data_IF_601654066237
#
_entry.id   IF_601654066237
#
_cell.length_a   1.000
_cell.length_b   1.000
_cell.length_c   1.000
_cell.angle_alpha   90.00
_cell.angle_beta   90.00
_cell.angle_gamma   90.00
#
_symmetry.space_group_name_H-M   'P 1'
#
loop_
_entity.id
_entity.type
_entity.pdbx_description
1 polymer ?
#
# COMPACT_ATOMS: atom_id res chain seq x y z
N UNK A 1 -12.23 -12.68 11.35
CA UNK A 1 -11.01 -12.28 11.33
C UNK A 1 -10.36 -12.09 10.65
N UNK A 2 -9.43 -11.16 10.54
CA UNK A 2 -8.43 -10.01 9.73
C UNK A 2 -7.16 -11.54 10.01
N UNK A 3 -6.99 -11.85 8.76
CA UNK A 3 -5.22 -12.70 8.90
C UNK A 3 -4.08 -11.64 8.33
N UNK A 4 -2.51 -11.60 9.48
CA UNK A 4 -2.29 -10.70 9.13
C UNK A 4 -0.91 -11.96 8.78
N UNK A 5 -0.66 -11.28 7.20
CA UNK A 5 0.12 -12.12 6.25
C UNK A 5 1.50 -12.37 6.69
N UNK A 6 2.39 -13.08 6.65
CA UNK A 6 3.89 -12.91 6.93
C UNK A 6 4.76 -11.36 6.73
N UNK A 7 4.62 -10.81 5.62
CA UNK A 7 5.06 -9.29 5.61
C UNK A 7 4.55 -8.29 6.22
N UNK A 8 3.55 -8.68 6.44
CA UNK A 8 2.64 -7.61 7.31
C UNK A 8 3.44 -8.00 8.90
N UNK A 9 3.20 -9.35 9.52
CA UNK A 9 3.97 -9.70 10.53
C UNK A 9 5.69 -8.84 10.67
N UNK A 10 6.21 -8.82 9.21
CA UNK A 10 7.51 -8.30 9.25
C UNK A 10 7.81 -7.07 9.44
N UNK A 11 6.89 -5.94 8.63
CA UNK A 11 6.93 -4.98 9.03
C UNK A 11 6.31 -4.41 10.52
N UNK A 12 5.56 -5.02 11.20
CA UNK A 12 5.01 -4.66 12.75
C UNK A 12 6.36 -5.03 13.26
N UNK A 13 7.69 -6.40 12.99
CA UNK A 13 8.40 -6.56 13.77
C UNK A 13 9.47 -5.41 13.88
N UNK A 14 9.28 -4.81 12.56
CA UNK A 14 10.40 -3.51 12.45
C UNK A 14 10.28 -2.39 12.93
N UNK A 15 8.82 -1.95 13.07
CA UNK A 15 8.04 -0.45 13.90
C UNK A 15 8.21 -0.91 15.43
N UNK A 16 8.21 -1.94 15.72
CA UNK A 16 8.05 -2.25 17.05
C UNK A 16 9.30 -2.11 17.59
N UNK A 17 10.58 -2.81 17.30
CA UNK A 17 11.98 -2.62 16.70
C UNK A 17 12.60 -1.55 17.13
N UNK A 18 11.99 -0.76 16.24
CA UNK A 18 12.30 0.87 16.50
C UNK A 18 11.57 1.88 16.69
N UNK A 19 10.62 1.22 17.70
CA UNK A 19 9.55 1.99 18.57
C UNK A 19 9.04 3.12 17.86
N UNK A 20 8.34 2.93 16.56
CA UNK A 20 7.65 3.69 15.88
C UNK A 20 6.37 3.07 16.01
N UNK A 21 5.24 4.57 16.80
CA UNK A 21 3.61 3.67 16.70
C UNK A 21 3.33 3.86 15.37
N UNK A 22 2.43 3.16 15.43
CA UNK A 22 1.15 2.39 13.82
C UNK A 22 -0.21 2.68 14.24
N UNK A 23 -0.35 2.55 12.92
CA UNK A 23 -2.16 2.22 12.97
C UNK A 23 -2.63 1.33 12.13
N UNK A 24 -3.10 -0.13 12.32
CA UNK A 24 -2.98 -0.95 11.62
C UNK A 24 -4.66 -0.97 10.99
N UNK A 25 -4.65 -1.31 9.01
CA UNK A 25 -6.34 -1.06 8.94
C UNK A 25 -6.79 -0.03 8.98
N UNK A 26 -5.54 1.59 8.40
CA UNK A 26 -6.19 2.64 8.30
C UNK A 26 -7.37 2.89 7.30
N UNK A 27 -8.20 3.67 7.71
CA UNK A 27 -9.82 3.88 6.69
C UNK A 27 -9.67 5.66 7.21
N UNK A 28 -10.17 6.26 5.83
CA UNK A 28 -10.42 7.52 5.65
C UNK A 28 -11.67 7.36 5.51
N UNK A 29 -12.77 7.88 6.52
CA UNK A 29 -14.27 8.19 6.12
C UNK A 29 -14.44 8.92 4.54
N UNK A 30 -13.81 9.67 4.15
CA UNK A 30 -13.56 10.63 3.11
C UNK A 30 -13.06 9.76 1.45
N UNK A 31 -12.78 8.36 2.20
CA UNK A 31 -12.16 7.77 1.11
C UNK A 31 -13.01 6.47 0.90
N UNK A 32 -14.01 6.56 -0.05
CA UNK A 32 -14.84 5.18 -0.52
C UNK A 32 -15.92 5.10 0.63
N UNK A 33 -16.28 6.18 1.56
CA UNK A 33 -16.81 5.78 2.86
C UNK A 33 -16.08 5.05 3.93
N UNK A 34 -15.03 5.08 4.10
CA UNK A 34 -13.83 4.44 5.13
C UNK A 34 -14.19 2.66 4.82
N UNK A 35 -14.44 2.05 3.08
CA UNK A 35 -14.46 0.86 3.21
C UNK A 35 -13.00 0.62 2.54
N UNK A 36 -12.26 1.49 2.19
CA UNK A 36 -11.01 1.33 2.27
C UNK A 36 -9.47 0.94 2.88
N UNK A 37 -8.80 0.35 3.11
CA UNK A 37 -8.07 0.36 3.92
C UNK A 37 -6.47 0.04 3.42
N UNK A 38 -5.76 0.86 4.20
CA UNK A 38 -4.17 1.14 4.23
C UNK A 38 -3.60 -0.09 5.27
N UNK A 39 -2.91 -0.26 4.90
CA UNK A 39 -1.91 -1.58 5.88
C UNK A 39 -1.39 -0.99 6.94
N UNK A 40 -1.13 0.03 7.13
CA UNK A 40 -0.21 0.52 7.82
C UNK A 40 -0.05 1.95 8.26
N UNK A 41 -0.11 3.41 9.07
CA UNK A 41 -0.64 4.30 8.80
C UNK A 41 0.34 4.72 10.33
N UNK A 42 1.37 5.36 9.81
CA UNK A 42 2.55 6.30 10.94
C UNK A 42 1.93 7.03 11.44
N UNK A 43 1.28 7.75 12.73
CA UNK A 43 0.62 9.37 12.69
C UNK A 43 1.79 10.02 13.01
N UNK A 44 2.93 10.07 13.70
CA UNK A 44 3.48 10.74 13.98
C UNK A 44 4.56 11.18 12.78
N UNK A 45 4.28 10.95 12.08
CA UNK A 45 5.21 11.08 10.73
C UNK A 45 3.81 11.40 9.47
N UNK A 46 2.78 10.85 9.80
CA UNK A 46 2.05 11.20 8.34
C UNK A 46 2.45 10.54 6.86
N UNK A 47 2.15 8.97 7.49
CA UNK A 47 2.97 8.01 6.48
C UNK A 47 2.12 7.20 6.49
N UNK A 48 1.68 6.66 5.25
CA UNK A 48 0.94 4.87 4.60
C UNK A 48 2.37 4.50 4.18
N UNK A 49 1.92 3.07 4.65
CA UNK A 49 2.35 1.58 4.09
C UNK A 49 1.45 0.89 4.00
N UNK A 50 1.69 0.60 2.03
CA UNK A 50 1.38 -0.79 1.94
C UNK A 50 1.97 -1.93 1.71
N UNK A 51 1.98 -3.42 1.88
CA UNK A 51 2.86 -4.16 1.15
C UNK A 51 2.10 -4.69 0.05
N UNK A 52 2.38 -4.85 -1.17
CA UNK A 52 1.44 -5.44 -2.40
C UNK A 52 2.07 -6.53 -2.50
N UNK A 53 1.17 -7.50 -2.08
CA UNK A 53 1.31 -8.92 -2.34
C UNK A 53 1.13 -9.06 -3.49
N UNK A 54 0.96 -10.73 -4.43
CA UNK A 54 1.35 -10.87 -5.26
C UNK A 54 -0.23 -10.83 -6.23
N UNK A 55 -1.05 -10.51 -5.58
CA UNK A 55 -2.01 -10.74 -6.03
C UNK A 55 -2.72 -9.12 -6.14
N UNK A 56 -1.83 -8.36 -5.95
CA UNK A 56 -2.11 -6.95 -6.30
C UNK A 56 -0.99 -6.51 -7.91
N UNK A 57 0.09 -7.37 -8.42
CA UNK A 57 0.86 -7.53 -9.46
C UNK A 57 0.26 -8.30 -10.87
N UNK A 58 -0.76 -9.39 -10.16
CA UNK A 58 -0.50 -10.30 -11.29
C UNK A 58 -2.21 -10.76 -11.17
N UNK A 59 -2.70 -10.96 -11.84
CA UNK A 59 -4.22 -11.87 -12.04
C UNK A 59 -4.00 -13.36 -12.45
N UNK A 60 -4.45 -13.89 -11.21
CA UNK A 60 -4.26 -15.16 -11.38
C UNK A 60 -5.45 -15.91 -10.59
N UNK A 61 -6.34 -16.97 -10.94
CA UNK A 61 -7.63 -17.66 -10.49
C UNK A 61 -7.34 -17.96 -9.03
N UNK A 62 -6.21 -17.82 -8.44
CA UNK A 62 -6.20 -18.34 -7.17
C UNK A 62 -6.48 -17.09 -5.74
N UNK A 63 -6.05 -16.01 -6.28
CA UNK A 63 -6.42 -14.64 -5.64
C UNK A 63 -7.78 -14.20 -6.18
N UNK A 64 -8.79 -14.31 -7.55
CA UNK A 64 -9.65 -12.98 -8.41
C UNK A 64 -11.32 -14.33 -8.69
N UNK A 65 -12.02 -14.66 -8.49
CA UNK A 65 -12.69 -15.12 -9.24
C UNK A 65 -13.08 -15.03 -10.78
N UNK A 66 -12.59 -13.64 -11.23
CA UNK A 66 -12.54 -13.12 -12.75
C UNK A 66 -11.67 -11.68 -12.84
N UNK A 67 -11.42 -12.01 -13.94
CA UNK A 67 -10.48 -10.67 -14.70
C UNK A 67 -11.00 -9.05 -14.01
N UNK A 68 -12.62 -9.30 -13.93
CA UNK A 68 -13.40 -8.24 -13.41
C UNK A 68 -12.88 -7.67 -12.14
N UNK A 69 -12.91 -9.07 -11.05
CA UNK A 69 -12.70 -8.59 -10.02
C UNK A 69 -11.06 -7.84 -9.87
N UNK A 70 -10.25 -8.47 -10.47
CA UNK A 70 -8.70 -8.03 -10.57
C UNK A 70 -8.88 -6.90 -10.81
N UNK A 71 -9.56 -6.29 -11.77
CA UNK A 71 -9.60 -4.98 -12.27
C UNK A 71 -10.23 -3.76 -11.04
N UNK A 72 -11.20 -4.37 -10.52
CA UNK A 72 -11.49 -3.50 -9.97
C UNK A 72 -10.72 -3.50 -8.29
N UNK A 73 -9.97 -4.24 -8.23
CA UNK A 73 -8.78 -4.54 -7.43
C UNK A 73 -7.99 -3.24 -7.41
N UNK A 74 -7.22 -3.45 -8.93
CA UNK A 74 -6.42 -2.27 -9.38
C UNK A 74 -7.02 -1.12 -9.29
N UNK A 75 -8.56 -0.85 -9.36
CA UNK A 75 -8.86 0.62 -9.67
C UNK A 75 -9.40 1.21 -8.63
N UNK A 76 -9.22 0.34 -7.36
CA UNK A 76 -9.37 0.54 -5.40
C UNK A 76 -7.72 1.10 -5.53
N UNK A 77 -6.45 0.37 -5.89
CA UNK A 77 -5.51 1.06 -5.48
C UNK A 77 -5.13 2.55 -6.12
N UNK A 78 -5.80 2.16 -7.51
CA UNK A 78 -5.61 3.90 -7.87
C UNK A 78 -6.09 4.96 -7.13
N UNK A 79 -7.54 4.64 -6.97
CA UNK A 79 -8.36 5.11 -6.20
C UNK A 79 -7.36 6.11 -4.37
N UNK A 80 -6.79 4.62 -3.83
CA UNK A 80 -6.23 4.69 -3.06
C UNK A 80 -4.69 5.82 -3.18
N UNK A 81 -4.46 5.89 -4.36
CA UNK A 81 -3.14 6.62 -4.86
C UNK A 81 -3.41 7.98 -4.47
N UNK A 82 -4.88 8.38 -5.47
CA UNK A 82 -5.04 9.33 -6.02
C UNK A 82 -5.62 10.50 -4.44
N UNK A 83 -5.96 9.54 -3.32
CA UNK A 83 -6.55 9.85 -2.52
C UNK A 83 -5.21 10.72 -1.84
N UNK A 84 -3.93 9.97 -1.27
CA UNK A 84 -3.06 10.10 -0.59
C UNK A 84 -2.18 11.53 -1.20
N UNK A 85 -2.27 11.75 -2.83
CA UNK A 85 -1.74 12.72 -3.54
C UNK A 85 -2.26 13.73 -3.19
N UNK A 86 -3.69 13.83 -3.69
CA UNK A 86 -4.45 15.36 -3.00
C UNK A 86 -4.29 15.81 -1.63
N UNK A 87 -3.89 14.55 -0.40
CA UNK A 87 -3.87 15.01 1.02
C UNK A 87 -2.88 15.05 1.29
N UNK A 88 -1.40 15.19 0.40
CA UNK A 88 -0.31 14.76 0.71
C UNK A 88 0.24 14.56 2.05
N UNK A 89 -0.31 12.79 1.53
CA UNK A 89 -0.16 12.14 2.67
C UNK A 89 1.02 10.85 1.80
N UNK A 90 2.47 10.69 2.24
CA UNK A 90 2.88 9.78 1.32
C UNK A 90 2.65 8.36 1.75
N UNK A 91 2.59 7.57 0.36
CA UNK A 91 2.52 6.59 0.48
C UNK A 91 3.68 5.78 0.05
N UNK A 92 3.93 4.54 0.74
CA UNK A 92 4.89 3.49 0.51
C UNK A 92 4.45 2.77 -0.07
N UNK A 93 4.54 2.07 -1.23
CA UNK A 93 4.20 0.57 -1.69
C UNK A 93 5.36 -0.42 -1.75
N UNK A 94 5.77 -1.58 -0.69
CA UNK A 94 6.84 -2.12 -0.98
C UNK A 94 5.90 -3.94 -1.38
N UNK A 95 6.49 -3.79 -2.45
CA UNK A 95 6.06 -4.87 -3.37
C UNK A 95 7.04 -6.22 -2.66
N UNK A 96 6.05 -7.53 -2.34
CA UNK A 96 6.03 -8.75 -1.84
C UNK A 96 7.85 -9.30 -2.24
N UNK A 97 8.05 -9.23 -3.40
CA UNK A 97 9.66 -9.29 -3.84
C UNK A 97 10.87 -8.76 -2.96
N UNK A 98 10.43 -7.40 -2.57
CA UNK A 98 11.34 -6.79 -1.28
C UNK A 98 11.50 -7.13 -0.63
N UNK A 99 10.73 -7.49 0.05
CA UNK A 99 10.45 -7.88 1.59
C UNK A 99 11.75 -8.47 2.01
N UNK A 100 12.41 -9.61 1.73
CA UNK A 100 13.66 -9.71 2.10
C UNK A 100 14.57 -9.06 2.22
N UNK A 101 14.88 -8.07 1.42
CA UNK A 101 15.76 -6.67 1.92
C UNK A 101 15.54 -5.84 2.59
N UNK A 102 14.27 -6.00 3.23
CA UNK A 102 13.76 -5.12 4.28
C UNK A 102 14.08 -5.54 5.45
N UNK A 103 15.27 -4.52 6.71
CA UNK A 103 15.26 -4.95 7.88
C UNK A 103 15.05 -3.46 8.57
N UNK A 104 14.67 -2.25 8.30
CA UNK A 104 14.54 -1.35 8.98
C UNK A 104 13.70 -0.47 8.71
N UNK A 105 13.48 0.81 9.35
CA UNK A 105 12.50 1.79 8.84
C UNK A 105 13.44 2.32 7.72
N UNK A 106 14.56 2.53 8.05
CA UNK A 106 15.02 3.38 6.19
C UNK A 106 14.69 2.48 5.27
N UNK A 107 15.03 0.97 5.44
CA UNK A 107 14.50 0.22 4.18
C UNK A 107 13.18 0.66 3.93
N UNK A 108 12.07 0.51 4.39
CA UNK A 108 10.75 0.71 4.20
C UNK A 108 10.36 2.31 3.77
N UNK A 109 11.38 3.39 4.39
CA UNK A 109 10.97 4.51 3.65
C UNK A 109 12.02 5.12 2.71
N UNK A 110 11.98 4.03 1.77
CA UNK A 110 13.02 4.35 0.61
C UNK A 110 12.53 4.73 -0.64
N UNK A 111 12.66 5.54 -1.08
CA UNK A 111 11.96 6.41 -1.87
C UNK A 111 11.55 5.87 -3.69
N UNK A 112 12.31 4.75 -3.67
CA UNK A 112 12.16 3.82 -4.41
C UNK A 112 10.35 3.44 -4.60
N UNK A 113 9.63 3.09 -2.96
CA UNK A 113 8.41 2.82 -2.69
C UNK A 113 7.80 3.98 -2.70
N UNK A 114 8.09 5.12 -3.14
CA UNK A 114 6.67 5.62 -3.13
C UNK A 114 5.50 5.39 -4.12
N UNK A 115 4.53 5.50 -4.30
CA UNK A 115 3.71 5.19 -5.26
C UNK A 115 3.60 6.09 -6.06
N UNK A 116 4.12 7.53 -6.34
CA UNK A 116 4.13 8.69 -6.81
C UNK A 116 5.43 7.86 -8.00
N UNK A 117 6.70 7.53 -7.22
CA UNK A 117 7.71 7.01 -7.84
C UNK A 117 7.56 5.63 -8.64
N UNK A 118 6.83 4.63 -7.76
CA UNK A 118 7.16 3.65 -8.40
C UNK A 118 5.73 3.27 -9.45
N UNK A 119 4.94 4.08 -9.46
CA UNK A 119 3.67 4.11 -10.51
C UNK A 119 4.12 4.73 -11.77
N UNK A 120 5.37 5.33 -11.63
CA UNK A 120 5.88 6.47 -12.74
C UNK A 120 5.68 6.14 -13.99
N UNK A 121 6.22 4.61 -14.56
CA UNK A 121 6.43 4.37 -15.78
C UNK A 121 4.90 3.51 -16.33
N UNK A 122 3.74 3.77 -14.91
CA UNK A 122 2.12 3.16 -15.53
C UNK A 122 1.81 4.23 -16.62
N UNK A 123 1.36 3.58 -17.67
CA UNK A 123 0.73 4.55 -18.76
C UNK A 123 -0.98 5.10 -17.51
N UNK A 124 -1.64 3.63 -17.48
CA UNK A 124 -3.02 3.42 -16.81
C UNK A 124 -2.81 4.32 -15.65
N UNK A 125 -1.90 4.08 -14.52
CA UNK A 125 -2.04 5.20 -13.43
C UNK A 125 -1.70 6.70 -13.89
N UNK A 126 -0.92 7.08 -15.04
CA UNK A 126 -0.91 8.64 -15.51
C UNK A 126 -2.40 9.02 -15.89
N UNK A 127 -2.53 8.33 -17.04
CA UNK A 127 -3.74 8.55 -17.09
C UNK A 127 -4.96 9.09 -16.17
N UNK A 128 -4.76 8.11 -15.30
CA UNK A 128 -5.89 7.88 -14.09
C UNK A 128 -5.86 9.24 -13.00
N UNK A 129 -4.36 9.54 -12.56
CA UNK A 129 -3.76 10.30 -11.68
C UNK A 129 -4.11 11.87 -12.42
N UNK A 130 -4.38 12.32 -13.82
CA UNK A 130 -4.35 13.65 -14.63
C UNK A 130 -6.07 13.84 -14.23
N UNK A 131 -7.00 12.66 -14.35
CA UNK A 131 -8.21 13.07 -13.79
C UNK A 131 -8.54 13.86 -12.51
#
# INVERSE_FOLDING_TARGET
MYKVSSYEKKVIEILNKEKVRFIKEKTFSDLHHGHYRFDFFLPEKNILLEVQGRQHMEFTKIFYKSRSDFLKAQERDREKISYCLSHKIPLYCIPWWDMDKISSLKDLLNDAYLARTRYHNDNAYREYLKK
#
